data_IF_268556206521
#
_entry.id   IF_268556206521
#
_cell.length_a   1.000
_cell.length_b   1.000
_cell.length_c   1.000
_cell.angle_alpha   90.00
_cell.angle_beta   90.00
_cell.angle_gamma   90.00
#
_symmetry.space_group_name_H-M   'P 1'
#
loop_
_entity.id
_entity.type
_entity.pdbx_description
1 polymer ?
#
# COMPACT_ATOMS: atom_id res chain seq x y z
N UNK A 1 -11.32 22.06 -17.01
CA UNK A 1 -10.17 21.20 -16.74
C UNK A 1 -10.24 20.80 -15.19
N UNK A 2 -10.60 19.39 -15.69
CA UNK A 2 -10.74 18.78 -13.94
C UNK A 2 -9.80 18.37 -13.20
N UNK A 3 -10.33 18.92 -11.98
CA UNK A 3 -9.01 18.59 -10.55
C UNK A 3 -8.45 17.52 -10.68
N UNK A 4 -6.81 17.43 -10.78
CA UNK A 4 -6.04 16.39 -10.11
C UNK A 4 -6.53 15.45 -8.78
N UNK A 5 -6.99 16.70 -7.90
CA UNK A 5 -6.87 16.30 -6.18
C UNK A 5 -7.80 15.07 -6.27
N UNK A 6 -9.11 14.82 -6.71
CA UNK A 6 -9.97 14.02 -6.69
C UNK A 6 -9.54 12.30 -7.07
N UNK A 7 -8.59 12.26 -8.10
CA UNK A 7 -8.24 11.42 -8.26
C UNK A 7 -6.65 10.89 -7.87
N UNK A 8 -5.89 11.97 -7.22
CA UNK A 8 -5.06 11.34 -6.23
C UNK A 8 -5.66 10.40 -5.19
N UNK A 9 -7.10 11.15 -4.28
CA UNK A 9 -7.65 10.51 -3.18
C UNK A 9 -7.65 9.11 -3.66
N UNK A 10 -8.66 8.93 -4.63
CA UNK A 10 -9.44 7.89 -5.53
C UNK A 10 -8.32 6.64 -5.42
N UNK A 11 -6.82 7.04 -5.82
CA UNK A 11 -5.68 5.98 -5.91
C UNK A 11 -5.25 6.11 -4.60
N UNK A 12 -4.89 6.75 -4.10
CA UNK A 12 -4.18 6.81 -2.29
C UNK A 12 -4.92 5.74 -1.63
N UNK A 13 -6.82 5.66 -1.58
CA UNK A 13 -7.39 5.03 -0.65
C UNK A 13 -7.54 4.15 -1.33
N UNK A 14 -8.04 3.49 -2.76
CA UNK A 14 -7.68 2.64 -3.52
C UNK A 14 -6.73 1.70 -3.22
N UNK A 15 -5.31 2.16 -3.31
CA UNK A 15 -4.08 1.40 -3.21
C UNK A 15 -3.73 1.08 -1.84
N UNK A 16 -4.27 1.57 -0.87
CA UNK A 16 -4.54 1.19 1.07
C UNK A 16 -5.49 0.11 1.22
N UNK A 17 -6.47 0.34 0.68
CA UNK A 17 -7.47 -0.77 0.89
C UNK A 17 -7.56 -1.79 0.03
N UNK A 18 -6.54 -2.21 -0.87
CA UNK A 18 -6.53 -3.13 -1.23
C UNK A 18 -6.01 -4.60 -0.40
N UNK A 19 -4.96 -4.36 0.87
CA UNK A 19 -4.66 -5.41 1.76
C UNK A 19 -5.82 -5.35 2.88
N UNK A 20 -6.51 -4.59 2.96
CA UNK A 20 -7.36 -4.62 3.84
C UNK A 20 -8.81 -5.89 3.13
N UNK A 21 -8.79 -5.35 1.88
CA UNK A 21 -10.07 -6.48 1.43
C UNK A 21 -9.56 -7.62 0.98
N UNK A 22 -8.46 -8.16 0.71
CA UNK A 22 -7.43 -9.16 0.68
C UNK A 22 -7.58 -9.96 1.87
N UNK A 23 -7.44 -9.21 2.97
CA UNK A 23 -7.37 -9.68 4.48
C UNK A 23 -8.73 -10.56 4.77
N UNK A 24 -9.66 -9.20 4.80
CA UNK A 24 -11.44 -9.98 5.24
C UNK A 24 -11.88 -10.96 4.67
N UNK A 25 -11.44 -11.12 2.86
CA UNK A 25 -12.42 -12.42 2.48
C UNK A 25 -13.52 -12.17 2.27
N UNK A 26 -13.70 -10.40 1.95
CA UNK A 26 -15.55 -10.26 1.55
C UNK A 26 -15.93 -10.83 0.55
N UNK A 27 -17.40 -11.40 0.72
CA UNK A 27 -17.97 -11.60 -0.05
C UNK A 27 -19.20 -10.67 -0.94
N UNK A 28 -19.53 -10.54 -1.88
CA UNK A 28 -18.67 -11.54 -3.32
C UNK A 28 -17.05 -10.91 -2.76
N UNK A 29 -16.35 -12.22 -3.29
CA UNK A 29 -15.16 -12.30 -3.20
C UNK A 29 -14.62 -11.20 -4.27
N UNK A 30 -13.76 -10.07 -3.79
CA UNK A 30 -12.59 -9.55 -4.84
C UNK A 30 -11.29 -10.63 -5.09
N UNK A 31 -11.61 -10.20 -6.56
CA UNK A 31 -10.40 -10.97 -7.07
C UNK A 31 -9.17 -10.35 -6.38
N UNK A 32 -8.06 -11.41 -6.04
CA UNK A 32 -6.88 -10.90 -5.41
C UNK A 32 -6.08 -10.16 -5.93
N UNK A 33 -6.43 -9.49 -7.69
CA UNK A 33 -5.17 -8.87 -8.58
C UNK A 33 -6.59 -7.53 -8.56
N UNK A 34 -7.30 -7.31 -8.10
CA UNK A 34 -8.63 -6.17 -8.67
C UNK A 34 -8.01 -4.57 -8.27
N UNK A 35 -6.91 -4.54 -6.86
CA UNK A 35 -6.54 -3.74 -6.54
C UNK A 35 -5.38 -2.93 -7.88
N UNK A 36 -4.55 -4.05 -8.20
CA UNK A 36 -3.81 -3.94 -9.66
C UNK A 36 -4.54 -3.48 -10.79
N UNK A 37 -5.53 -4.04 -11.15
CA UNK A 37 -6.35 -3.39 -12.24
C UNK A 37 -6.97 -2.07 -12.30
N UNK A 38 -7.53 -2.19 -10.51
CA UNK A 38 -8.38 -0.60 -10.23
C UNK A 38 -7.25 0.34 -10.86
N UNK A 39 -6.14 0.33 -10.33
CA UNK A 39 -5.24 1.44 -9.76
C UNK A 39 -4.59 1.81 -11.55
N UNK A 40 -4.77 0.76 -12.59
CA UNK A 40 -4.00 0.57 -13.83
C UNK A 40 -5.71 1.60 -14.68
N UNK A 41 -6.54 0.84 -14.07
CA UNK A 41 -7.63 1.95 -14.82
C UNK A 41 -7.47 3.08 -14.27
N UNK A 42 -7.19 3.42 -13.41
CA UNK A 42 -7.22 5.26 -12.92
C UNK A 42 -6.18 5.81 -13.39
N UNK A 43 -5.26 5.12 -13.35
CA UNK A 43 -3.83 5.93 -13.98
C UNK A 43 -4.14 6.01 -15.42
N UNK A 44 -4.36 5.15 -16.19
CA UNK A 44 -4.85 5.26 -17.52
C UNK A 44 -5.76 6.32 -17.54
N UNK A 45 -6.74 6.17 -17.21
CA UNK A 45 -8.06 8.10 -16.94
C UNK A 45 -7.26 8.81 -16.89
N UNK A 46 -6.25 9.13 -15.45
CA UNK A 46 -5.62 10.18 -15.65
C UNK A 46 -4.96 10.72 -16.46
N UNK A 47 -4.24 9.60 -17.39
CA UNK A 47 -3.54 9.66 -19.17
C UNK A 47 -4.50 10.52 -19.64
N UNK A 48 -5.76 9.83 -20.07
CA UNK A 48 -6.66 10.37 -20.84
C UNK A 48 -7.23 11.85 -20.55
N UNK A 49 -7.12 12.34 -19.71
CA UNK A 49 -7.07 13.78 -18.80
C UNK A 49 -6.37 14.38 -18.62
N UNK A 50 -5.13 14.30 -19.61
CA UNK A 50 -4.07 15.06 -20.05
C UNK A 50 -2.64 14.89 -18.73
N UNK A 51 -2.86 14.58 -17.85
CA UNK A 51 -1.83 14.22 -16.63
C UNK A 51 -0.72 13.13 -17.05
N UNK A 52 -0.34 13.49 -18.24
CA UNK A 52 0.92 12.94 -18.79
C UNK A 52 2.78 13.75 -19.08
N UNK A 53 2.78 13.87 -17.52
CA UNK A 53 4.15 15.36 -18.27
C UNK A 53 5.31 14.01 -17.59
N UNK A 54 5.31 13.36 -17.07
CA UNK A 54 5.84 12.17 -16.51
C UNK A 54 7.40 11.23 -17.93
N UNK A 55 8.53 12.04 -18.56
CA UNK A 55 8.73 11.47 -19.59
C UNK A 55 9.84 10.24 -18.73
N UNK A 56 9.77 10.06 -17.83
CA UNK A 56 10.48 9.04 -17.21
C UNK A 56 9.95 7.73 -17.06
N UNK A 57 8.26 8.01 -16.56
CA UNK A 57 7.64 7.19 -16.67
C UNK A 57 7.58 6.17 -18.01
N UNK A 58 7.16 6.99 -18.88
CA UNK A 58 7.43 6.22 -20.28
C UNK A 58 8.76 5.66 -20.89
N UNK A 59 9.33 6.26 -20.51
CA UNK A 59 11.58 5.36 -20.64
C UNK A 59 10.60 3.87 -19.71
N UNK A 60 10.44 3.77 -18.52
CA UNK A 60 9.97 2.86 -17.59
C UNK A 60 9.45 1.68 -18.34
N UNK A 61 8.51 2.54 -19.06
CA UNK A 61 7.26 1.93 -19.59
C UNK A 61 8.33 0.73 -20.91
N UNK A 62 8.87 1.83 -22.10
CA UNK A 62 9.74 0.76 -22.51
C UNK A 62 10.79 0.03 -22.57
N UNK A 63 11.30 0.42 -21.31
CA UNK A 63 12.05 -0.49 -20.92
C UNK A 63 11.67 -1.89 -20.01
N UNK A 64 10.07 -1.94 -19.99
CA UNK A 64 9.66 -3.26 -19.84
C UNK A 64 8.85 -3.90 -20.71
N UNK A 65 8.66 -3.29 -21.89
CA UNK A 65 8.57 -3.73 -23.26
C UNK A 65 9.32 -5.26 -23.74
N UNK A 66 10.79 -5.41 -23.29
CA UNK A 66 11.43 -6.60 -23.64
C UNK A 66 11.23 -8.26 -22.64
N UNK A 67 10.32 -7.34 -21.64
CA UNK A 67 10.17 -8.54 -20.32
C UNK A 67 8.77 -9.51 -20.78
N UNK A 68 8.16 -8.83 -21.63
CA UNK A 68 6.69 -9.09 -22.65
C UNK A 68 6.89 -10.14 -23.66
N UNK A 69 7.81 -10.18 -24.01
CA UNK A 69 8.15 -10.91 -25.21
C UNK A 69 9.86 -12.42 -25.08
N UNK A 70 10.09 -12.13 -22.96
CA UNK A 70 10.94 -12.70 -22.95
C UNK A 70 10.43 -13.80 -22.23
N UNK A 71 10.26 -15.02 -22.91
CA UNK A 71 10.03 -16.25 -22.09
C UNK A 71 11.20 -17.14 -21.77
N UNK A 72 11.18 -16.96 -20.01
CA UNK A 72 12.46 -17.31 -19.32
C UNK A 72 12.48 -19.25 -19.35
N UNK A 73 11.18 -19.66 -19.14
CA UNK A 73 11.16 -20.98 -18.62
C UNK A 73 10.37 -21.86 -19.99
N UNK A 74 9.81 -21.35 -20.96
CA UNK A 74 9.47 -21.49 -22.04
C UNK A 74 7.92 -22.40 -21.82
N UNK A 75 7.83 -22.20 -20.15
CA UNK A 75 6.24 -22.11 -19.50
C UNK A 75 5.67 -21.20 -19.45
N UNK A 76 5.92 -19.92 -19.68
CA UNK A 76 5.42 -18.50 -19.72
C UNK A 76 3.96 -18.64 -20.20
N UNK A 77 2.77 -19.24 -19.25
CA UNK A 77 1.69 -18.40 -20.30
C UNK A 77 1.72 -16.99 -20.13
N UNK A 78 0.42 -16.50 -21.24
CA UNK A 78 0.47 -14.91 -21.09
C UNK A 78 -0.25 -14.18 -19.26
N UNK A 79 -0.89 -15.08 -19.11
CA UNK A 79 -1.67 -14.97 -17.58
C UNK A 79 -0.40 -14.49 -16.76
N UNK A 80 0.45 -15.31 -16.83
CA UNK A 80 2.18 -15.17 -15.94
C UNK A 80 2.86 -13.85 -16.60
N UNK A 81 2.91 -13.56 -17.66
CA UNK A 81 3.35 -12.53 -18.19
C UNK A 81 2.82 -11.02 -17.19
N UNK A 82 1.58 -11.20 -17.55
CA UNK A 82 0.88 -10.11 -17.50
C UNK A 82 0.68 -9.78 -15.84
N UNK A 83 0.31 -10.80 -14.90
CA UNK A 83 0.41 -10.73 -13.62
C UNK A 83 1.71 -10.46 -13.26
N UNK A 84 3.02 -10.81 -13.86
CA UNK A 84 4.33 -10.16 -12.94
C UNK A 84 4.28 -9.24 -13.09
N UNK A 85 4.06 -8.18 -14.48
CA UNK A 85 4.36 -6.95 -15.44
C UNK A 85 3.04 -5.84 -14.77
N UNK A 86 2.02 -6.06 -14.46
CA UNK A 86 1.45 -5.29 -13.93
C UNK A 86 1.84 -4.26 -12.66
N UNK A 87 2.28 -4.63 -11.54
CA UNK A 87 3.02 -4.02 -10.78
C UNK A 87 4.07 -3.14 -11.14
N UNK A 88 5.01 -3.50 -11.91
CA UNK A 88 6.10 -2.37 -12.73
C UNK A 88 5.20 -1.53 -13.92
N UNK A 89 4.27 -1.82 -14.43
CA UNK A 89 3.44 -1.24 -15.18
C UNK A 89 3.49 0.03 -14.68
N UNK A 90 2.46 -0.26 -13.42
CA UNK A 90 1.37 0.70 -12.70
C UNK A 90 2.27 1.71 -11.96
N UNK A 91 3.37 1.21 -11.85
CA UNK A 91 4.68 1.99 -11.02
C UNK A 91 5.00 3.20 -12.07
N UNK A 92 5.67 2.79 -13.50
CA UNK A 92 5.55 3.59 -14.20
C UNK A 92 4.73 4.11 -15.18
N UNK A 93 3.48 3.74 -14.86
CA UNK A 93 2.50 5.10 -15.05
C UNK A 93 2.05 5.91 -13.86
N UNK A 94 2.35 5.49 -12.51
CA UNK A 94 2.31 6.36 -11.54
C UNK A 94 3.31 7.53 -11.85
N UNK A 95 4.15 7.25 -12.01
CA UNK A 95 5.33 8.09 -12.60
C UNK A 95 5.03 8.97 -13.68
N UNK A 96 4.22 8.85 -14.81
CA UNK A 96 3.71 9.55 -15.77
C UNK A 96 2.95 10.51 -15.62
N UNK A 97 1.92 10.01 -14.42
CA UNK A 97 0.90 10.63 -14.24
C UNK A 97 1.07 11.68 -13.14
N UNK A 98 1.86 11.13 -11.85
CA UNK A 98 2.32 12.33 -10.20
C UNK A 98 3.42 13.25 -10.72
N UNK A 99 4.44 12.50 -11.51
CA UNK A 99 5.70 13.83 -11.77
C UNK A 99 5.35 14.91 -11.96
N UNK A 100 5.98 15.79 -11.91
CA UNK A 100 5.57 17.79 -11.86
C UNK A 100 4.43 18.00 -11.55
N UNK A 101 3.05 17.27 -10.51
CA UNK A 101 2.11 17.55 -10.42
C UNK A 101 2.91 18.09 -8.89
N UNK A 102 1.95 19.90 -9.08
CA UNK A 102 2.07 20.24 -7.54
C UNK A 102 0.67 20.29 -6.68
N UNK A 103 0.92 19.68 -5.65
CA UNK A 103 0.28 19.29 -4.42
C UNK A 103 0.51 20.88 -3.75
N UNK A 104 -0.99 21.28 -3.15
CA UNK A 104 -1.22 22.23 -2.05
C UNK A 104 -0.87 21.25 -0.61
N UNK A 105 0.17 21.68 0.53
CA UNK A 105 0.48 21.33 1.51
C UNK A 105 -1.16 20.64 2.52
N UNK A 106 -2.32 21.34 2.52
CA UNK A 106 -3.70 20.37 2.92
C UNK A 106 -3.96 19.46 2.12
N UNK A 107 -4.14 19.19 0.81
CA UNK A 107 -4.67 18.50 0.16
C UNK A 107 -3.71 16.82 0.03
N UNK A 108 -1.87 17.35 0.36
CA UNK A 108 -0.79 16.35 0.86
C UNK A 108 -1.38 15.46 2.03
N UNK A 109 -1.63 16.59 3.42
CA UNK A 109 -2.23 16.15 4.35
C UNK A 109 -3.47 14.99 4.43
N UNK A 110 -4.35 15.62 3.66
CA UNK A 110 -5.92 14.74 3.35
C UNK A 110 -5.30 12.99 2.90
N UNK A 111 -4.70 13.07 1.51
CA UNK A 111 -3.92 12.57 0.96
C UNK A 111 -3.47 11.45 1.99
N UNK A 112 -2.37 11.98 3.01
CA UNK A 112 -1.78 10.93 4.03
C UNK A 112 -3.04 10.75 4.88
N UNK A 113 -4.19 10.97 5.08
CA UNK A 113 -5.09 10.89 5.85
C UNK A 113 -6.18 9.39 5.03
N UNK A 114 -6.09 9.36 3.98
CA UNK A 114 -6.81 8.48 2.70
C UNK A 114 -6.05 7.44 2.82
N UNK A 115 -4.37 7.31 3.07
CA UNK A 115 -3.71 6.39 3.09
C UNK A 115 -3.82 5.88 4.40
N UNK A 116 -3.80 6.63 5.06
CA UNK A 116 -3.84 5.72 6.90
C UNK A 116 -4.90 4.93 7.08
N UNK A 117 -6.43 5.40 6.79
CA UNK A 117 -7.82 4.88 7.22
C UNK A 117 -7.36 3.74 7.11
N UNK A 118 -7.09 2.53 5.53
CA UNK A 118 -7.74 1.62 5.42
C UNK A 118 -6.59 0.96 6.69
N UNK A 119 -5.19 1.35 7.14
CA UNK A 119 -3.97 0.92 7.56
C UNK A 119 -4.42 0.81 8.98
N UNK A 120 -5.16 1.71 9.50
CA UNK A 120 -5.56 1.62 11.07
C UNK A 120 -6.60 0.66 11.06
N UNK A 121 -7.27 0.32 9.78
CA UNK A 121 -8.78 -1.28 9.90
C UNK A 121 -7.63 -2.18 9.65
N UNK A 122 -6.65 -2.28 8.71
CA UNK A 122 -5.63 -3.56 8.92
C UNK A 122 -4.87 -3.95 10.52
N UNK A 123 -4.98 -3.08 11.01
CA UNK A 123 -4.51 -2.96 12.23
C UNK A 123 -5.30 -3.55 13.72
N UNK A 124 -6.68 -3.09 13.39
CA UNK A 124 -7.74 -3.55 13.91
C UNK A 124 -7.94 -4.99 13.64
N UNK A 125 -7.78 -5.16 12.44
CA UNK A 125 -8.58 -6.75 11.61
C UNK A 125 -7.19 -7.68 12.56
N UNK A 126 -5.65 -7.45 12.67
CA UNK A 126 -4.72 -8.12 12.72
C UNK A 126 -4.74 -8.09 14.53
N UNK A 127 -5.41 -7.64 14.98
CA UNK A 127 -5.79 -7.38 16.45
C UNK A 127 -7.07 -8.71 17.10
N UNK A 128 -8.08 -8.39 16.10
CA UNK A 128 -9.22 -9.00 16.18
C UNK A 128 -9.07 -10.61 15.86
N UNK A 129 -7.74 -11.04 14.77
CA UNK A 129 -7.94 -12.03 14.41
C UNK A 129 -6.68 -12.91 14.98
N UNK A 130 -5.98 -12.22 15.51
CA UNK A 130 -4.70 -12.77 16.33
C UNK A 130 -4.90 -13.98 17.81
N UNK A 131 -4.45 -15.09 17.30
CA UNK A 131 -4.63 -15.85 18.59
C UNK A 131 -4.01 -14.80 19.79
N UNK A 132 -4.62 -15.88 21.29
CA UNK A 132 -3.71 -15.06 22.40
C UNK A 132 -2.20 -15.27 22.40
N UNK A 133 -1.54 -14.36 23.31
CA UNK A 133 -0.06 -14.46 23.31
C UNK A 133 0.14 -15.61 23.76
N UNK A 134 -0.55 -16.01 24.70
CA UNK A 134 -0.05 -17.43 25.11
C UNK A 134 0.00 -18.75 24.37
N UNK A 135 -0.65 -18.54 23.60
CA UNK A 135 -1.54 -19.58 22.34
C UNK A 135 -0.31 -19.77 21.21
N UNK A 136 1.09 -18.35 20.98
CA UNK A 136 1.34 -17.77 19.93
C UNK A 136 3.03 -18.58 20.24
N UNK A 137 3.73 -19.29 18.82
CA UNK A 137 4.25 -19.93 19.12
C UNK A 137 5.36 -18.78 18.55
N UNK A 138 6.58 -18.24 19.51
CA UNK A 138 7.50 -17.58 18.94
C UNK A 138 8.68 -17.85 18.68
N UNK A 139 8.73 -17.90 16.94
CA UNK A 139 9.71 -18.74 15.88
C UNK A 139 10.43 -17.55 15.57
N UNK A 140 11.86 -18.13 15.38
CA UNK A 140 12.71 -16.92 14.30
C UNK A 140 11.96 -16.67 12.86
N UNK A 141 11.35 -17.57 12.41
CA UNK A 141 10.05 -17.22 11.29
C UNK A 141 9.03 -15.92 11.78
N UNK A 142 9.03 -15.47 10.44
CA UNK A 142 7.99 -14.53 10.02
C UNK A 142 6.58 -15.40 11.04
N UNK A 143 5.85 -14.97 11.64
CA UNK A 143 4.45 -15.59 12.26
C UNK A 143 3.13 -14.94 11.41
N UNK A 144 2.69 -15.98 10.59
CA UNK A 144 1.20 -16.04 10.12
C UNK A 144 0.32 -15.84 10.47
N UNK A 145 0.07 -16.46 11.87
CA UNK A 145 -1.01 -16.31 12.87
C UNK A 145 -1.31 -14.85 13.38
N UNK A 146 0.20 -14.18 13.51
CA UNK A 146 0.31 -12.65 14.53
C UNK A 146 -0.01 -11.67 13.16
N UNK A 147 0.01 -12.15 11.50
CA UNK A 147 -0.54 -10.92 10.68
C UNK A 147 -1.75 -11.23 10.25
N UNK A 148 -3.13 -11.97 11.17
CA UNK A 148 -4.23 -12.26 11.05
C UNK A 148 -4.47 -13.36 9.85
N UNK A 149 -3.51 -13.97 10.00
CA UNK A 149 -3.82 -15.32 9.16
C UNK A 149 -3.36 -14.86 7.46
N UNK A 150 -2.55 -13.91 6.99
CA UNK A 150 -2.34 -13.27 5.37
C UNK A 150 -1.23 -13.25 5.55
N UNK A 151 -0.19 -12.88 4.23
CA UNK A 151 1.03 -12.82 4.07
C UNK A 151 1.96 -11.74 5.02
N UNK A 152 2.86 -12.35 5.89
CA UNK A 152 3.35 -11.50 7.33
C UNK A 152 4.13 -10.39 6.63
N UNK A 153 4.85 -10.61 5.17
CA UNK A 153 5.44 -9.45 4.75
C UNK A 153 4.79 -8.02 4.27
N UNK A 154 3.96 -8.41 4.00
CA UNK A 154 2.46 -7.45 3.42
C UNK A 154 2.22 -6.68 4.57
N UNK A 155 1.90 -7.48 5.67
CA UNK A 155 0.69 -6.80 6.82
C UNK A 155 2.05 -6.05 7.35
N UNK A 156 3.07 -6.51 7.44
CA UNK A 156 4.14 -5.62 8.42
C UNK A 156 4.57 -4.30 7.81
N UNK A 157 4.49 -4.34 6.34
CA UNK A 157 4.90 -3.53 5.47
C UNK A 157 3.90 -2.20 5.88
N UNK A 158 2.77 -3.06 5.70
CA UNK A 158 1.31 -1.85 5.94
C UNK A 158 1.56 -1.65 7.64
N UNK A 159 1.79 -2.01 8.52
CA UNK A 159 1.55 -1.45 9.72
C UNK A 159 3.16 -0.79 9.75
N UNK A 160 4.34 -0.94 9.41
CA UNK A 160 4.81 0.15 9.04
C UNK A 160 4.81 1.25 8.86
N UNK A 161 3.89 1.38 7.47
CA UNK A 161 3.90 2.47 6.63
C UNK A 161 2.39 2.78 7.87
N UNK A 162 1.61 2.55 8.44
CA UNK A 162 0.51 3.28 9.27
C UNK A 162 1.35 3.86 10.60
N UNK A 163 2.44 3.48 11.20
CA UNK A 163 3.29 3.65 12.20
C UNK A 163 3.76 4.82 11.47
N UNK A 164 4.98 4.77 10.78
CA UNK A 164 5.44 6.14 9.43
C UNK A 164 4.51 7.27 9.83
N UNK A 165 3.38 7.07 8.95
CA UNK A 165 2.55 8.32 8.93
C UNK A 165 2.17 8.95 10.12
N UNK A 166 1.42 7.93 11.17
CA UNK A 166 1.14 8.43 12.85
C UNK A 166 2.25 9.20 13.16
N UNK A 167 4.00 8.88 13.12
CA UNK A 167 4.41 9.71 13.51
C UNK A 167 4.98 10.61 12.73
N UNK A 168 4.68 10.92 11.44
CA UNK A 168 5.25 11.80 10.72
C UNK A 168 3.96 13.10 10.98
N UNK A 169 2.99 12.57 11.16
CA UNK A 169 1.90 13.67 11.68
C UNK A 169 2.31 14.44 13.02
N UNK A 170 2.28 13.47 13.94
CA UNK A 170 2.62 13.57 15.20
C UNK A 170 3.54 14.58 15.52
N UNK A 171 4.98 14.25 14.82
CA UNK A 171 6.37 15.20 14.83
C UNK A 171 5.62 17.03 13.56
N UNK A 172 4.95 16.67 12.54
CA UNK A 172 4.53 17.79 12.07
C UNK A 172 3.23 18.65 13.51
N UNK A 173 3.21 18.50 14.31
CA UNK A 173 2.23 18.68 14.82
C UNK A 173 0.80 18.74 14.28
N UNK A 174 0.43 17.78 13.19
CA UNK A 174 -0.64 17.66 12.41
C UNK A 174 -1.26 16.67 13.88
N UNK A 175 -2.33 17.32 14.35
CA UNK A 175 -3.56 16.16 15.08
C UNK A 175 -4.04 15.52 14.32
N UNK A 176 -4.21 14.25 14.33
CA UNK A 176 -5.21 12.95 13.46
C UNK A 176 -5.99 12.82 14.07
N UNK A 177 -6.54 12.73 15.29
CA UNK A 177 -7.55 12.10 16.19
C UNK A 177 -7.96 13.48 16.89
N UNK A 178 -7.53 14.38 17.05
CA UNK A 178 -7.96 15.38 17.57
C UNK A 178 -7.74 15.42 19.62
N UNK A 179 -6.33 14.27 19.65
CA UNK A 179 -5.82 14.47 20.85
C UNK A 179 -4.11 14.11 20.82
N UNK A 180 -3.15 14.34 20.83
CA UNK A 180 -1.43 13.82 20.60
C UNK A 180 -1.42 12.70 21.28
N UNK A 181 -2.65 12.29 22.16
CA UNK A 181 -1.98 11.12 22.86
C UNK A 181 -2.64 10.09 22.45
N UNK A 182 -3.69 10.13 21.84
CA UNK A 182 -4.18 9.03 21.32
C UNK A 182 -3.75 8.81 20.12
N UNK A 183 -3.51 10.13 19.10
CA UNK A 183 -1.75 9.63 18.34
C UNK A 183 -0.83 8.98 18.66
N UNK A 184 -0.21 9.21 19.56
CA UNK A 184 1.04 8.31 20.21
C UNK A 184 0.67 7.12 20.41
N UNK A 185 -0.50 6.74 21.01
CA UNK A 185 -1.17 4.78 21.31
C UNK A 185 -1.07 4.44 20.16
N UNK A 186 -1.93 5.24 19.07
CA UNK A 186 -1.81 4.25 17.77
C UNK A 186 -0.66 3.95 17.16
N UNK A 187 0.71 4.64 16.99
CA UNK A 187 1.81 5.17 16.79
C UNK A 187 2.45 3.75 17.51
N UNK A 188 2.43 3.69 19.31
CA UNK A 188 2.87 2.19 19.98
C UNK A 188 2.37 0.78 19.24
N UNK A 189 0.67 1.52 19.18
CA UNK A 189 -0.01 0.14 18.75
C UNK A 189 0.67 -0.32 17.38
N UNK A 190 0.71 0.27 16.61
CA UNK A 190 1.06 -0.01 15.12
C UNK A 190 2.82 -0.78 15.10
N UNK A 191 3.45 -0.25 15.79
CA UNK A 191 5.14 -0.83 16.15
C UNK A 191 4.60 -2.04 16.96
N UNK A 192 4.20 -2.29 17.69
CA UNK A 192 3.69 -3.44 18.65
C UNK A 192 3.34 -4.54 17.82
N UNK A 193 2.64 -4.25 17.00
CA UNK A 193 2.02 -5.44 15.77
C UNK A 193 2.59 -5.19 14.95
N UNK A 194 3.65 -4.62 14.65
CA UNK A 194 4.02 -4.96 13.41
C UNK A 194 5.26 -5.99 13.39
N UNK A 195 5.80 -5.44 14.88
CA UNK A 195 6.92 -6.53 15.77
C UNK A 195 6.63 -8.04 16.11
N UNK A 196 5.17 -8.09 16.34
CA UNK A 196 5.04 -9.48 16.60
C UNK A 196 4.40 -10.22 15.48
N UNK A 197 4.70 -9.86 14.44
CA UNK A 197 4.64 -10.36 12.50
C UNK A 197 5.93 -11.16 12.53
N UNK A 198 6.59 -10.77 13.20
CA UNK A 198 7.95 -11.08 13.04
C UNK A 198 9.23 -10.93 11.61
N UNK A 199 7.90 -9.83 10.59
CA UNK A 199 8.78 -9.77 9.32
C UNK A 199 9.66 -8.65 9.43
N UNK A 200 10.88 -9.17 9.26
CA UNK A 200 12.14 -8.16 8.61
C UNK A 200 11.95 -7.36 8.13
N UNK A 201 11.75 -7.71 6.72
CA UNK A 201 11.55 -6.52 5.67
C UNK A 201 10.60 -5.01 6.07
N UNK A 202 9.33 -5.19 7.21
CA UNK A 202 8.75 -4.62 7.87
C UNK A 202 9.35 -3.72 8.60
N UNK A 203 9.80 -4.02 9.51
CA UNK A 203 10.12 -3.57 10.74
C UNK A 203 11.73 -2.43 9.67
N UNK A 204 12.25 -2.83 8.65
CA UNK A 204 13.55 -2.05 8.51
C UNK A 204 13.11 -1.22 7.62
N UNK A 205 11.77 -1.50 6.56
CA UNK A 205 11.24 -0.38 6.08
C UNK A 205 10.32 0.83 7.01
N UNK A 206 9.89 0.39 8.30
CA UNK A 206 9.14 1.32 9.10
C UNK A 206 10.43 2.30 9.92
N UNK A 207 11.71 1.76 9.89
CA UNK A 207 12.43 2.59 10.94
C UNK A 207 13.60 3.64 10.11
N UNK A 208 13.20 3.13 8.94
CA UNK A 208 14.10 4.00 8.04
C UNK A 208 13.69 5.20 7.17
N UNK A 209 11.62 5.00 7.29
CA UNK A 209 11.05 6.27 6.51
C UNK A 209 11.34 7.16 7.44
#
# INVERSE_FOLDING_TARGET
EGSFIPLVFIITYATSFELLARMSGTSPYIPYELGKYLLLLLLGFGILKGFRRGYIGWLMLGLLLPAAFIDVAGESSLKNIVFNLIGPVNVALAVVVFRKQEIAMGNLFETMKLLLYPLVAVLAFTIIKAPDLEEAEFTLSANFQMSGGFGTNQVSTALGLGAFLVFFFWRNRWILSGNRWLDMALFVIFIFRGLLTFSRGGMIGGALG
#
